data_IF_180826821313
#
_entry.id   IF_180826821313
#
_cell.length_a   1.000
_cell.length_b   1.000
_cell.length_c   1.000
_cell.angle_alpha   90.00
_cell.angle_beta   90.00
_cell.angle_gamma   90.00
#
_symmetry.space_group_name_H-M   'P 1'
#
loop_
_entity.id
_entity.type
_entity.pdbx_description
1 polymer ?
#
# COMPACT_ATOMS: atom_id res chain seq x y z
N UNK A 1 0.37 -9.53 -19.76
CA UNK A 1 -0.82 -8.99 -19.14
C UNK A 1 -0.65 -7.28 -18.99
N UNK A 2 -1.82 -6.77 -19.48
CA UNK A 2 -1.55 -5.03 -19.38
C UNK A 2 -1.28 -4.81 -17.90
N UNK A 3 -0.84 -4.03 -17.50
CA UNK A 3 -0.76 -4.17 -15.96
C UNK A 3 -1.81 -3.04 -15.86
N UNK A 4 -2.35 -3.49 -14.71
CA UNK A 4 -3.97 -2.85 -14.01
C UNK A 4 -3.73 -1.62 -12.96
N UNK A 5 -3.01 -0.48 -13.77
CA UNK A 5 -3.43 0.88 -13.04
C UNK A 5 -4.05 1.91 -13.54
N UNK A 6 -4.67 2.12 -12.88
CA UNK A 6 -5.76 2.99 -13.10
C UNK A 6 -7.11 2.61 -13.39
N UNK A 7 -7.47 1.57 -12.61
CA UNK A 7 -8.63 1.84 -13.04
C UNK A 7 -9.54 2.48 -12.37
N UNK A 8 -11.09 2.46 -13.11
CA UNK A 8 -12.17 3.36 -12.41
C UNK A 8 -12.49 3.17 -11.05
N UNK A 9 -12.66 3.40 -9.82
CA UNK A 9 -12.49 3.29 -8.51
C UNK A 9 -12.48 3.95 -7.63
N UNK A 10 -12.91 3.48 -6.21
CA UNK A 10 -12.49 4.58 -5.25
C UNK A 10 -11.49 4.17 -4.02
N UNK A 11 -9.72 4.06 -4.71
CA UNK A 11 -8.51 3.89 -4.23
C UNK A 11 -8.56 4.52 -2.57
N UNK A 12 -8.50 3.66 -1.55
CA UNK A 12 -7.52 4.50 -0.62
C UNK A 12 -5.88 4.11 -0.27
N UNK A 13 -5.45 4.83 -0.11
CA UNK A 13 -4.06 4.97 0.36
C UNK A 13 -4.22 5.45 1.90
N UNK A 14 -3.69 4.17 2.60
CA UNK A 14 -3.46 4.48 4.11
C UNK A 14 -2.31 4.27 4.52
N UNK A 15 -1.33 6.08 4.91
CA UNK A 15 -0.06 5.56 5.51
C UNK A 15 0.08 5.38 7.15
N UNK A 16 0.73 4.29 7.27
CA UNK A 16 0.99 3.73 8.43
C UNK A 16 2.24 3.93 8.84
N UNK A 17 3.40 4.13 9.65
CA UNK A 17 4.20 4.31 10.65
C UNK A 17 4.00 3.25 12.21
N UNK A 18 4.66 2.22 12.77
CA UNK A 18 4.78 1.88 13.94
C UNK A 18 4.67 3.27 14.90
N UNK A 19 3.88 3.11 15.97
CA UNK A 19 3.53 4.02 16.65
C UNK A 19 5.30 4.01 18.06
N UNK A 20 5.77 2.69 18.01
CA UNK A 20 6.92 2.99 19.33
C UNK A 20 8.08 2.34 18.57
N UNK A 21 7.93 2.11 16.94
CA UNK A 21 9.32 1.77 16.91
C UNK A 21 9.39 2.14 15.51
N UNK A 22 9.84 3.07 15.07
CA UNK A 22 10.07 3.96 13.97
C UNK A 22 11.31 3.08 13.26
N UNK A 23 12.12 2.20 13.33
CA UNK A 23 12.95 1.26 13.02
C UNK A 23 13.01 -0.04 12.68
N UNK A 24 12.80 -0.56 11.82
CA UNK A 24 12.51 -2.09 12.00
C UNK A 24 11.39 -2.60 11.59
N UNK A 25 10.81 -3.49 12.07
CA UNK A 25 9.22 -4.31 11.33
C UNK A 25 8.22 -3.67 12.32
N UNK A 26 7.13 -3.20 11.17
CA UNK A 26 5.69 -2.86 11.92
C UNK A 26 5.29 -3.58 12.96
N UNK A 27 4.66 -2.88 13.49
CA UNK A 27 3.98 -3.41 14.88
C UNK A 27 2.82 -4.22 14.36
N UNK A 28 2.59 -5.41 14.87
CA UNK A 28 1.89 -6.45 14.27
C UNK A 28 0.11 -6.03 15.45
N UNK A 29 0.36 -5.94 16.61
CA UNK A 29 -0.52 -5.37 17.60
C UNK A 29 -1.21 -3.81 16.79
N UNK A 30 -0.62 -3.32 16.90
CA UNK A 30 -1.45 -2.43 15.97
C UNK A 30 -1.71 -2.09 14.78
N UNK A 31 -1.27 -2.91 14.06
CA UNK A 31 -1.47 -4.31 12.63
C UNK A 31 -2.82 -4.60 12.65
N UNK A 32 -3.57 -5.34 13.41
CA UNK A 32 -4.15 -6.36 13.90
C UNK A 32 -5.40 -5.02 14.04
N UNK A 33 -5.25 -4.25 15.21
CA UNK A 33 -6.36 -3.19 15.48
C UNK A 33 -6.55 -2.33 14.56
N UNK A 34 -5.83 -2.17 13.65
CA UNK A 34 -6.23 -1.26 12.01
C UNK A 34 -7.12 -1.79 11.19
N UNK A 35 -7.01 -3.03 11.23
CA UNK A 35 -7.39 -4.16 9.92
C UNK A 35 -8.89 -4.31 10.56
N UNK A 36 -9.17 -4.72 11.96
CA UNK A 36 -10.53 -4.61 12.81
C UNK A 36 -11.30 -3.48 12.85
N UNK A 37 -10.68 -1.91 12.64
CA UNK A 37 -11.26 -1.26 12.22
C UNK A 37 -11.67 -1.27 11.17
N UNK A 38 -10.92 -1.06 10.62
CA UNK A 38 -11.25 -2.20 8.67
C UNK A 38 -12.49 -2.26 8.18
N UNK A 39 -12.59 -3.36 8.72
CA UNK A 39 -13.72 -4.37 8.72
C UNK A 39 -14.96 -3.62 9.23
N UNK A 40 -15.22 -3.09 10.41
CA UNK A 40 -16.38 -2.48 10.90
C UNK A 40 -16.34 -1.44 10.17
N UNK A 41 -15.79 -0.61 9.39
CA UNK A 41 -16.04 0.39 8.40
C UNK A 41 -16.67 0.34 7.14
N UNK A 42 -16.06 -1.21 6.88
CA UNK A 42 -16.47 -1.89 5.69
C UNK A 42 -17.96 -2.26 5.50
N UNK A 43 -18.10 -2.89 6.40
CA UNK A 43 -19.46 -3.83 7.12
C UNK A 43 -20.99 -2.68 6.83
N UNK A 44 -20.55 -1.42 7.42
CA UNK A 44 -21.76 -0.65 7.22
C UNK A 44 -21.35 0.53 5.26
N UNK A 45 -21.13 -0.77 4.72
CA UNK A 45 -21.42 -0.64 3.02
C UNK A 45 -20.08 0.46 2.37
N UNK A 46 -19.24 0.94 3.20
CA UNK A 46 -18.41 1.57 2.54
C UNK A 46 -16.98 1.09 2.15
N UNK A 47 -17.33 0.39 1.37
CA UNK A 47 -16.59 -0.76 0.30
C UNK A 47 -15.53 -0.11 -0.74
N UNK A 48 -14.19 0.34 -0.88
CA UNK A 48 -13.75 0.90 -1.69
C UNK A 48 -13.06 -0.40 -2.41
N UNK A 49 -12.80 0.24 -4.45
CA UNK A 49 -12.53 -0.42 -5.00
C UNK A 49 -10.90 -1.26 -5.05
N UNK A 50 -9.91 -0.48 -4.06
CA UNK A 50 -8.60 -0.92 -3.79
C UNK A 50 -8.49 -0.23 -2.90
N UNK A 51 -7.46 -0.84 -1.89
CA UNK A 51 -7.02 -0.84 -0.62
C UNK A 51 -4.88 -0.75 -0.68
N UNK A 52 -4.52 0.10 -0.55
CA UNK A 52 -3.04 0.35 -0.23
C UNK A 52 -2.65 0.75 1.13
N UNK A 53 -1.81 -0.07 1.38
CA UNK A 53 -1.18 -0.27 3.10
C UNK A 53 0.18 0.49 2.28
N UNK A 54 0.64 1.71 3.34
CA UNK A 54 2.16 2.24 2.72
C UNK A 54 2.57 2.50 3.78
N UNK A 55 3.66 1.81 4.12
CA UNK A 55 4.75 2.04 5.08
C UNK A 55 5.74 2.29 5.26
N UNK A 56 6.04 3.76 5.15
CA UNK A 56 7.17 4.52 4.62
C UNK A 56 8.22 4.47 5.79
N UNK A 57 8.56 4.16 6.71
CA UNK A 57 9.63 3.91 7.54
C UNK A 57 9.72 2.02 8.03
N UNK A 58 9.05 1.98 8.09
CA UNK A 58 8.94 -0.18 8.43
C UNK A 58 8.83 -1.09 7.38
N UNK A 59 9.62 -1.91 8.00
CA UNK A 59 9.12 -3.11 7.28
C UNK A 59 8.37 -3.87 7.33
N UNK A 60 7.57 -5.01 6.75
CA UNK A 60 6.57 -5.79 6.98
C UNK A 60 7.39 -7.27 7.14
N UNK A 61 6.92 -7.85 8.68
CA UNK A 61 7.36 -9.06 8.38
C UNK A 61 6.26 -10.27 7.83
N UNK A 62 7.02 -11.75 7.61
CA UNK A 62 5.67 -12.77 7.47
C UNK A 62 4.13 -12.73 8.23
N UNK A 63 4.38 -12.15 9.69
CA UNK A 63 3.24 -12.47 10.12
C UNK A 63 1.76 -11.17 9.97
N UNK A 64 2.52 -9.45 9.50
CA UNK A 64 2.31 -8.51 8.93
C UNK A 64 1.42 -8.90 7.42
N UNK A 65 2.23 -9.61 6.78
CA UNK A 65 1.59 -10.03 5.06
C UNK A 65 0.73 -10.94 5.64
N UNK A 66 0.73 -11.83 6.54
CA UNK A 66 -0.21 -12.87 6.47
C UNK A 66 -1.63 -12.33 6.91
N UNK A 67 -1.75 -11.23 7.82
CA UNK A 67 -2.64 -10.52 8.22
C UNK A 67 -3.13 -9.85 7.21
N UNK A 68 -2.85 -9.05 6.07
CA UNK A 68 -2.97 -8.35 4.82
C UNK A 68 -3.78 -9.42 4.15
N UNK A 69 -3.30 -10.61 3.88
CA UNK A 69 -3.75 -11.91 3.14
C UNK A 69 -5.12 -12.18 3.77
N UNK A 70 -4.87 -12.35 4.41
CA UNK A 70 -6.51 -12.64 5.47
C UNK A 70 -7.32 -11.93 5.40
N UNK A 71 -7.08 -10.40 5.21
CA UNK A 71 -8.00 -9.55 4.78
C UNK A 71 -8.20 -9.47 3.39
N UNK A 72 -7.33 -9.95 2.52
CA UNK A 72 -7.77 -9.39 1.12
C UNK A 72 -8.78 -11.01 0.90
N UNK A 73 -8.46 -12.35 1.21
CA UNK A 73 -9.46 -13.13 1.49
C UNK A 73 -10.74 -12.79 2.04
N UNK A 74 -10.55 -12.12 2.84
CA UNK A 74 -11.85 -12.00 4.26
C UNK A 74 -13.03 -10.51 2.65
N UNK A 75 -12.36 -9.94 1.50
CA UNK A 75 -12.69 -9.32 1.24
C UNK A 75 -12.09 -9.42 -0.28
N UNK A 76 -12.85 -10.13 -0.90
CA UNK A 76 -12.05 -10.65 -2.35
C UNK A 76 -12.53 -9.80 -3.56
N UNK A 77 -13.18 -8.93 -3.42
CA UNK A 77 -13.65 -8.08 -3.97
C UNK A 77 -12.61 -6.51 -4.05
N UNK A 78 -12.30 -6.40 -3.19
CA UNK A 78 -11.49 -5.24 -3.19
C UNK A 78 -9.68 -5.68 -3.39
N UNK A 79 -9.54 -5.05 -4.48
CA UNK A 79 -7.52 -4.90 -4.52
C UNK A 79 -6.97 -4.35 -3.52
N UNK A 80 -6.33 -5.47 -2.60
CA UNK A 80 -5.45 -4.83 -1.41
C UNK A 80 -3.97 -5.44 -1.69
N UNK A 81 -3.44 -4.06 -1.59
CA UNK A 81 -1.88 -4.02 -1.62
C UNK A 81 -0.70 -3.40 -0.30
N UNK A 82 0.27 -3.81 -0.03
CA UNK A 82 0.99 -2.68 0.56
C UNK A 82 2.43 -2.45 0.31
N UNK A 83 3.33 -2.01 -0.02
CA UNK A 83 4.03 -1.22 -0.10
C UNK A 83 5.61 -0.96 1.24
N UNK A 84 6.17 -1.50 1.66
CA UNK A 84 7.61 -1.47 2.70
C UNK A 84 8.10 -0.04 2.02
N UNK A 85 8.96 -0.14 3.86
CA UNK A 85 9.70 1.54 3.34
C UNK A 85 11.13 1.07 2.14
N UNK A 86 11.44 -0.41 2.23
CA UNK A 86 12.01 -0.79 0.87
C UNK A 86 11.42 -0.52 -0.61
N UNK A 87 10.45 -0.50 -0.47
CA UNK A 87 9.53 -0.12 -1.82
C UNK A 87 9.17 1.59 -2.08
N UNK A 88 9.02 2.15 -0.90
CA UNK A 88 8.67 3.55 -0.78
C UNK A 88 10.08 3.94 -0.84
N UNK A 89 11.21 3.67 -0.50
CA UNK A 89 12.79 4.27 -0.89
C UNK A 89 13.19 4.18 -1.86
N UNK A 90 12.59 3.01 -3.02
CA UNK A 90 13.50 2.79 -3.89
C UNK A 90 12.62 3.98 -5.29
N UNK A 91 11.21 3.99 -4.40
CA UNK A 91 10.11 4.98 -5.82
C UNK A 91 10.61 6.50 -5.26
N UNK A 92 10.83 6.71 -3.95
CA UNK A 92 11.90 8.00 -3.71
C UNK A 92 13.29 8.81 -4.69
N UNK A 93 13.94 7.70 -3.93
CA UNK A 93 15.25 7.78 -4.92
C UNK A 93 14.94 7.57 -6.54
N UNK A 94 14.19 6.99 -7.11
CA UNK A 94 13.36 7.12 -8.38
C UNK A 94 13.16 8.41 -8.92
N UNK A 95 12.35 8.81 -7.94
CA UNK A 95 11.67 10.68 -8.20
C UNK A 95 12.89 11.51 -8.00
N UNK A 96 13.32 11.00 -7.07
CA UNK A 96 14.44 12.31 -7.02
C UNK A 96 15.28 12.95 -8.28
N UNK A 97 15.52 11.41 -9.23
CA UNK A 97 16.43 11.33 -10.40
C UNK A 97 15.73 12.48 -11.67
N UNK A 98 14.37 13.00 -11.29
CA UNK A 98 13.68 13.62 -11.96
C UNK A 98 13.69 14.86 -11.81
N UNK A 99 14.62 15.75 -12.72
CA UNK A 99 14.38 17.21 -13.03
C UNK A 99 13.60 18.19 -13.17
N UNK A 100 12.40 17.31 -14.51
CA UNK A 100 11.23 18.05 -15.16
C UNK A 100 10.43 17.25 -14.97
N UNK A 101 9.47 17.98 -15.63
CA UNK A 101 7.61 16.78 -15.86
C UNK A 101 7.66 16.23 -17.07
N UNK A 102 8.64 16.25 -18.55
CA UNK A 102 9.07 15.21 -19.03
C UNK A 102 9.41 14.07 -18.43
N UNK A 103 10.39 14.04 -17.60
CA UNK A 103 11.05 13.34 -16.89
C UNK A 103 10.58 12.02 -16.47
N UNK A 104 9.12 13.14 -15.72
CA UNK A 104 8.62 12.53 -14.98
C UNK A 104 7.44 11.52 -15.88
N UNK A 105 6.95 12.14 -16.67
CA UNK A 105 6.09 11.43 -17.90
C UNK A 105 6.75 10.13 -18.62
N UNK A 106 8.26 9.95 -18.41
CA UNK A 106 8.47 9.19 -19.29
C UNK A 106 8.74 8.20 -18.52
N UNK A 107 9.62 8.21 -16.73
CA UNK A 107 9.38 7.63 -15.79
C UNK A 107 8.28 6.85 -15.55
N UNK A 108 7.27 7.11 -15.75
CA UNK A 108 5.63 6.84 -15.28
C UNK A 108 5.38 6.15 -16.60
N UNK A 109 5.50 6.68 -17.53
CA UNK A 109 5.77 5.50 -19.22
C UNK A 109 6.59 3.71 -18.86
N UNK A 110 7.71 4.10 -18.35
CA UNK A 110 8.73 2.71 -17.96
C UNK A 110 8.07 1.65 -17.37
N UNK A 111 7.32 2.45 -15.72
CA UNK A 111 6.77 1.79 -14.93
C UNK A 111 5.88 1.44 -14.73
N UNK A 112 4.79 1.82 -16.15
CA UNK A 112 3.56 0.86 -17.18
C UNK A 112 3.85 -0.30 -17.75
N UNK A 113 5.06 -0.68 -18.08
CA UNK A 113 5.53 -1.89 -18.41
C UNK A 113 5.33 -1.15 -20.24
N UNK A 114 5.35 -0.59 -21.12
CA UNK A 114 5.52 -0.95 -22.65
C UNK A 114 5.97 -2.26 -22.87
#
# INVERSE_FOLDING_TARGET
>A
MEAKFFQQGNYIYECKTSPTNMEGYFDISYLQQSVNKLRKRWERGNIPSGYRYVFPVNEINDKAISIINNLQDDYPSIDIKYYDCNQVNKLIISLEKLGDLKSLVDYLKQVRGK
#
